data_IF_823971136700
#
_entry.id   IF_823971136700
#
_cell.length_a   1.000
_cell.length_b   1.000
_cell.length_c   1.000
_cell.angle_alpha   90.00
_cell.angle_beta   90.00
_cell.angle_gamma   90.00
#
_symmetry.space_group_name_H-M   'P 1'
#
loop_
_entity.id
_entity.type
_entity.pdbx_description
1 polymer ?
#
# COMPACT_ATOMS: atom_id res chain seq x y z
N UNK A 1 -0.04 -12.34 -16.65
CA UNK A 1 -0.91 -11.00 -16.89
C UNK A 1 -0.14 -10.07 -18.14
N UNK A 2 -0.80 -8.75 -18.94
CA UNK A 2 -0.46 -8.81 -20.04
C UNK A 2 0.74 -7.24 -19.85
N UNK A 3 0.77 -6.76 -18.18
CA UNK A 3 2.01 -5.75 -17.52
C UNK A 3 2.57 -5.61 -16.45
N UNK A 4 2.48 -6.84 -16.13
CA UNK A 4 3.95 -7.21 -14.47
C UNK A 4 4.26 -8.28 -13.88
N UNK A 5 3.30 -9.33 -13.92
CA UNK A 5 3.02 -10.33 -13.18
C UNK A 5 3.64 -11.75 -13.58
N UNK A 6 4.99 -12.05 -13.99
CA UNK A 6 5.52 -12.94 -14.28
C UNK A 6 5.87 -13.96 -13.68
N UNK A 7 6.62 -13.11 -12.20
CA UNK A 7 7.02 -14.33 -11.30
C UNK A 7 5.78 -14.61 -10.24
N UNK A 8 4.66 -13.98 -9.83
CA UNK A 8 3.62 -14.13 -9.16
C UNK A 8 3.06 -16.00 -9.78
N UNK A 9 2.75 -17.06 -8.71
CA UNK A 9 2.54 -18.05 -9.15
C UNK A 9 1.45 -18.45 -8.03
N UNK A 10 0.74 -18.07 -6.93
CA UNK A 10 0.09 -18.36 -6.23
C UNK A 10 -0.57 -17.12 -5.99
N UNK A 11 -2.10 -17.53 -5.89
CA UNK A 11 -3.79 -16.60 -5.83
C UNK A 11 -3.63 -15.46 -4.65
N UNK A 12 -2.76 -15.98 -3.95
CA UNK A 12 -2.76 -14.80 -2.46
C UNK A 12 -1.47 -13.53 -2.81
N UNK A 13 -0.48 -13.33 -4.01
CA UNK A 13 0.41 -12.97 -4.69
C UNK A 13 -0.64 -12.01 -5.50
N UNK A 14 -1.74 -11.95 -6.03
CA UNK A 14 -2.54 -11.22 -6.82
C UNK A 14 -3.81 -10.50 -6.36
N UNK A 15 -3.51 -8.68 -6.38
CA UNK A 15 -4.35 -7.49 -5.23
C UNK A 15 -5.60 -8.00 -6.32
N UNK A 16 -6.88 -7.16 -5.85
CA UNK A 16 -8.09 -7.26 -6.34
C UNK A 16 -8.23 -6.97 -7.81
N UNK A 17 -7.20 -5.95 -7.61
CA UNK A 17 -6.89 -5.35 -9.78
C UNK A 17 -6.62 -6.14 -10.16
N UNK A 18 -5.78 -6.89 -9.49
CA UNK A 18 -5.37 -8.28 -11.15
C UNK A 18 -6.36 -9.00 -11.13
N UNK A 19 -6.98 -9.89 -10.21
CA UNK A 19 -8.17 -10.58 -10.28
C UNK A 19 -9.22 -10.35 -11.08
N UNK A 20 -9.89 -9.14 -11.18
CA UNK A 20 -10.61 -8.49 -11.42
C UNK A 20 -10.47 -8.04 -13.19
N UNK A 21 -8.98 -7.42 -13.34
CA UNK A 21 -8.39 -7.52 -14.48
C UNK A 21 -8.43 -9.02 -15.59
N UNK A 22 -7.82 -9.84 -14.14
CA UNK A 22 -7.83 -11.20 -15.82
C UNK A 22 -9.33 -11.46 -15.50
N UNK A 23 -10.42 -11.25 -15.08
CA UNK A 23 -11.71 -11.72 -14.94
C UNK A 23 -12.22 -11.19 -16.42
N UNK A 24 -11.74 -9.57 -16.24
CA UNK A 24 -12.62 -9.15 -17.61
C UNK A 24 -11.90 -9.49 -18.82
N UNK A 25 -10.75 -9.73 -19.09
CA UNK A 25 -9.40 -10.17 -20.25
C UNK A 25 -9.24 -11.39 -20.30
N UNK A 26 -10.04 -12.54 -19.22
CA UNK A 26 -9.06 -13.54 -19.70
C UNK A 26 -10.83 -14.60 -20.61
N UNK A 27 -10.56 -15.41 -21.74
CA UNK A 27 -11.72 -16.46 -21.70
C UNK A 27 -12.19 -17.18 -21.12
N UNK A 28 -11.45 -17.25 -19.90
CA UNK A 28 -12.06 -18.90 -19.33
C UNK A 28 -13.26 -18.37 -18.43
N UNK A 29 -13.34 -16.85 -17.92
CA UNK A 29 -14.75 -16.28 -17.52
C UNK A 29 -15.47 -15.78 -18.48
N UNK A 30 -15.75 -16.12 -19.68
CA UNK A 30 -16.65 -15.90 -20.99
C UNK A 30 -18.02 -15.86 -20.59
N UNK A 31 -18.51 -17.01 -19.04
CA UNK A 31 -19.96 -17.33 -18.79
C UNK A 31 -20.50 -16.02 -17.38
N UNK A 32 -19.53 -15.03 -17.33
CA UNK A 32 -19.45 -13.61 -16.61
C UNK A 32 -19.62 -12.65 -17.68
N UNK A 33 -20.62 -12.10 -17.44
CA UNK A 33 -20.70 -11.09 -18.47
C UNK A 33 -19.89 -10.06 -17.78
N UNK A 34 -18.48 -9.98 -18.88
CA UNK A 34 -17.43 -9.03 -18.90
C UNK A 34 -17.93 -7.32 -18.19
N UNK A 35 -18.97 -6.74 -18.42
CA UNK A 35 -19.32 -5.25 -18.67
C UNK A 35 -19.64 -5.28 -16.93
N UNK A 36 -20.24 -5.96 -16.34
CA UNK A 36 -20.36 -6.46 -14.73
C UNK A 36 -18.86 -5.81 -13.88
N UNK A 37 -18.04 -6.65 -14.89
CA UNK A 37 -16.36 -6.86 -13.80
C UNK A 37 -16.01 -5.43 -14.43
N UNK A 38 -15.97 -4.64 -15.66
CA UNK A 38 -15.23 -3.59 -16.16
C UNK A 38 -16.12 -2.39 -15.14
N UNK A 39 -17.71 -2.49 -14.77
CA UNK A 39 -18.03 -1.96 -14.10
C UNK A 39 -17.82 -1.24 -12.56
N UNK A 40 -17.14 -2.88 -11.90
CA UNK A 40 -16.67 -2.83 -10.78
C UNK A 40 -15.44 -2.14 -10.54
N UNK A 41 -14.56 -2.37 -11.82
CA UNK A 41 -13.09 -2.00 -11.69
C UNK A 41 -13.50 -0.16 -12.33
N UNK A 42 -14.49 0.21 -12.45
CA UNK A 42 -14.56 1.56 -12.77
C UNK A 42 -14.98 2.13 -11.25
N UNK A 43 -15.54 1.23 -10.84
CA UNK A 43 -16.33 2.34 -9.39
C UNK A 43 -15.08 2.31 -8.33
N UNK A 44 -14.01 1.03 -8.19
CA UNK A 44 -12.89 1.34 -7.93
C UNK A 44 -11.79 2.10 -8.02
N UNK A 45 -11.62 2.52 -9.29
CA UNK A 45 -11.08 3.49 -9.74
C UNK A 45 -11.11 4.64 -9.76
N UNK A 46 -12.69 4.65 -9.93
CA UNK A 46 -13.42 6.10 -9.36
C UNK A 46 -13.29 6.62 -7.89
N UNK A 47 -12.91 5.96 -6.66
CA UNK A 47 -12.94 5.99 -5.38
C UNK A 47 -11.50 6.08 -5.29
N UNK A 48 -10.52 5.04 -5.80
CA UNK A 48 -9.07 5.61 -5.56
C UNK A 48 -8.93 6.72 -6.24
N UNK A 49 -9.33 7.39 -6.94
CA UNK A 49 -8.96 8.38 -7.70
C UNK A 49 -9.38 10.37 -6.90
N UNK A 50 -10.44 9.55 -6.00
CA UNK A 50 -11.21 10.49 -5.49
C UNK A 50 -9.99 11.09 -4.38
N UNK A 51 -10.03 12.26 -4.53
CA UNK A 51 -8.71 13.35 -4.00
C UNK A 51 -9.35 12.87 -2.31
N UNK A 52 -10.10 13.26 -1.66
CA UNK A 52 -10.47 13.06 -0.16
C UNK A 52 -10.84 11.80 -0.09
N UNK A 53 -10.69 10.76 -0.98
CA UNK A 53 -11.82 9.33 -0.81
C UNK A 53 -13.29 9.80 -0.32
N UNK A 54 -13.90 11.16 -0.40
CA UNK A 54 -15.42 10.95 -0.39
C UNK A 54 -15.90 10.88 -1.71
N UNK A 55 -17.08 10.61 -1.46
CA UNK A 55 -18.23 9.95 -2.99
C UNK A 55 -19.54 10.58 -2.06
N UNK A 56 -20.80 11.16 -2.82
CA UNK A 56 -21.55 11.17 -2.75
C UNK A 56 -22.32 9.91 -1.87
N UNK A 57 -23.54 10.00 -1.35
CA UNK A 57 -24.64 9.43 -0.84
C UNK A 57 -25.13 8.41 -2.14
N UNK A 58 -25.83 9.34 -2.96
CA UNK A 58 -26.04 8.46 -4.16
C UNK A 58 -25.23 7.85 -4.94
N UNK A 59 -24.30 8.28 -4.97
CA UNK A 59 -22.77 7.75 -5.89
C UNK A 59 -22.45 6.29 -4.84
N UNK A 60 -22.42 6.50 -3.68
CA UNK A 60 -21.92 4.72 -2.43
C UNK A 60 -23.12 4.37 -2.95
N UNK A 61 -24.51 4.81 -2.70
CA UNK A 61 -25.65 3.51 -3.31
C UNK A 61 -25.32 2.88 -4.54
N UNK A 62 -24.91 3.68 -5.72
CA UNK A 62 -24.42 2.68 -6.89
C UNK A 62 -23.51 2.22 -6.73
N UNK A 63 -22.60 2.98 -6.52
CA UNK A 63 -21.27 2.20 -6.10
C UNK A 63 -21.58 0.54 -5.43
N UNK A 64 -22.27 0.03 -4.48
CA UNK A 64 -22.86 -1.26 -3.45
C UNK A 64 -23.80 -1.79 -5.04
N UNK A 65 -24.80 -0.99 -5.22
CA UNK A 65 -25.46 -2.45 -6.12
C UNK A 65 -24.93 -2.42 -6.93
N UNK A 66 -23.26 -1.80 -7.37
CA UNK A 66 -22.63 -2.11 -8.73
C UNK A 66 -21.94 -3.83 -8.41
N UNK A 67 -21.15 -3.56 -7.10
CA UNK A 67 -21.10 -4.62 -6.68
C UNK A 67 -21.87 -5.84 -6.11
N UNK A 68 -23.01 -6.02 -5.94
CA UNK A 68 -24.15 -6.44 -5.96
C UNK A 68 -24.39 -7.26 -6.88
N UNK A 69 -24.62 -6.75 -8.21
CA UNK A 69 -24.74 -7.12 -9.30
C UNK A 69 -23.60 -7.74 -10.07
N UNK A 70 -22.48 -7.59 -9.52
CA UNK A 70 -21.27 -8.49 -10.19
C UNK A 70 -21.51 -10.39 -9.04
N UNK A 71 -21.95 -10.01 -7.59
CA UNK A 71 -22.04 -11.26 -6.49
C UNK A 71 -23.11 -11.99 -7.37
N UNK A 72 -23.88 -11.49 -7.46
CA UNK A 72 -25.29 -12.14 -7.99
C UNK A 72 -25.38 -12.93 -9.55
N UNK A 73 -24.63 -12.62 -10.28
CA UNK A 73 -23.10 -12.97 -11.36
C UNK A 73 -22.55 -13.79 -11.04
N UNK A 74 -22.04 -14.01 -10.31
CA UNK A 74 -20.81 -15.14 -9.47
C UNK A 74 -21.57 -15.82 -9.30
N UNK A 75 -22.38 -15.96 -7.93
CA UNK A 75 -23.52 -16.90 -7.63
C UNK A 75 -23.79 -18.64 -8.29
N UNK A 76 -24.24 -18.14 -9.54
CA UNK A 76 -24.42 -19.33 -10.36
C UNK A 76 -23.09 -20.25 -10.98
N UNK A 77 -21.93 -19.84 -10.99
CA UNK A 77 -20.69 -20.17 -10.88
C UNK A 77 -20.18 -20.64 -9.88
N UNK A 78 -20.24 -20.82 -8.80
CA UNK A 78 -19.50 -21.06 -7.68
C UNK A 78 -20.79 -21.07 -6.30
N UNK A 79 -20.87 -22.55 -6.44
CA UNK A 79 -21.90 -22.49 -4.96
C UNK A 79 -21.51 -22.36 -3.96
N UNK A 80 -19.92 -22.04 -3.22
CA UNK A 80 -19.55 -21.73 -2.02
C UNK A 80 -19.81 -19.69 -1.87
N UNK A 81 -20.46 -19.23 -3.14
CA UNK A 81 -20.24 -17.74 -2.98
C UNK A 81 -22.10 -17.71 -2.72
N UNK A 82 -23.13 -18.60 -2.36
CA UNK A 82 -24.39 -18.17 -2.21
C UNK A 82 -25.07 -17.15 -1.42
N UNK A 83 -23.93 -17.26 -0.08
CA UNK A 83 -23.82 -16.37 0.88
C UNK A 83 -23.63 -15.07 0.07
N UNK A 84 -22.61 -14.93 -0.71
CA UNK A 84 -22.00 -13.47 -1.04
C UNK A 84 -22.43 -12.30 -0.50
N UNK A 85 -23.54 -12.10 -1.51
CA UNK A 85 -24.70 -10.87 -1.36
C UNK A 85 -24.88 -10.27 0.00
N UNK A 86 -25.46 -11.38 0.82
CA UNK A 86 -25.83 -10.98 2.68
C UNK A 86 -24.77 -10.69 2.89
N UNK A 87 -23.38 -11.07 2.99
CA UNK A 87 -21.86 -11.23 2.96
C UNK A 87 -22.17 -9.82 3.19
N UNK A 88 -21.88 -8.83 1.50
CA UNK A 88 -21.95 -7.76 1.36
C UNK A 88 -22.58 -6.75 1.92
N UNK A 89 -24.01 -6.97 1.32
CA UNK A 89 -24.79 -5.98 2.61
C UNK A 89 -25.02 -6.02 3.93
N UNK A 90 -25.03 -7.10 4.25
CA UNK A 90 -24.19 -7.08 6.08
C UNK A 90 -23.14 -6.13 6.30
N UNK A 91 -22.01 -5.81 5.72
CA UNK A 91 -20.80 -5.21 5.84
C UNK A 91 -21.15 -4.16 5.31
N UNK A 92 -21.86 -3.57 3.91
CA UNK A 92 -22.50 -2.16 3.92
C UNK A 92 -22.77 -1.73 5.32
N UNK A 93 -24.08 -2.41 5.88
CA UNK A 93 -25.22 -2.03 7.03
C UNK A 93 -24.10 -1.34 8.17
N UNK A 94 -22.99 -2.56 8.39
CA UNK A 94 -22.05 -2.17 9.84
C UNK A 94 -21.68 -0.91 8.89
N UNK A 95 -21.15 -0.56 8.25
CA UNK A 95 -19.96 0.76 7.61
C UNK A 95 -21.17 2.11 8.06
N UNK A 96 -22.35 1.47 7.49
CA UNK A 96 -23.61 2.71 7.30
C UNK A 96 -23.66 2.87 8.97
N UNK A 97 -24.11 2.02 9.97
CA UNK A 97 -24.57 2.11 11.11
C UNK A 97 -23.00 2.91 12.27
N UNK A 98 -21.97 2.21 11.72
CA UNK A 98 -21.22 2.81 12.64
C UNK A 98 -20.57 4.14 12.28
N UNK A 99 -20.51 4.53 11.16
CA UNK A 99 -19.49 5.83 10.13
C UNK A 99 -20.54 6.74 9.69
N UNK A 100 -22.02 6.68 9.39
CA UNK A 100 -23.15 7.43 8.69
C UNK A 100 -24.25 8.33 9.95
N UNK A 101 -24.44 7.11 11.07
CA UNK A 101 -25.49 7.26 12.21
C UNK A 101 -24.28 8.15 13.29
N UNK A 102 -24.99 9.59 13.39
CA UNK A 102 -24.64 10.38 14.38
C UNK A 102 -24.39 9.68 15.76
N UNK A 103 -23.37 9.45 16.61
CA UNK A 103 -23.73 9.22 18.03
C UNK A 103 -24.77 9.39 18.33
N UNK A 104 -26.21 8.60 18.67
CA UNK A 104 -26.74 9.10 19.13
C UNK A 104 -26.18 9.32 20.73
N UNK A 105 -26.43 10.08 21.40
CA UNK A 105 -26.44 10.44 23.04
C UNK A 105 -27.40 9.24 23.72
N UNK A 106 -26.85 8.16 24.03
CA UNK A 106 -27.75 7.17 24.67
C UNK A 106 -27.02 7.31 26.10
N UNK A 107 -27.58 7.70 26.89
CA UNK A 107 -27.62 8.27 27.96
C UNK A 107 -27.27 6.39 28.08
N UNK A 108 -26.11 5.72 28.88
CA UNK A 108 -26.10 4.58 30.32
C UNK A 108 -26.61 3.21 29.65
N UNK A 109 -26.66 3.20 27.95
CA UNK A 109 -27.16 1.83 27.26
C UNK A 109 -25.55 1.20 26.79
N UNK A 110 -25.62 0.03 27.72
CA UNK A 110 -24.54 -1.09 27.32
C UNK A 110 -25.38 -1.37 25.44
N UNK A 111 -23.63 -0.60 25.14
CA UNK A 111 -23.23 -0.96 23.39
C UNK A 111 -23.35 -2.67 23.18
N UNK A 112 -24.41 -3.03 22.45
CA UNK A 112 -24.58 -4.45 22.43
C UNK A 112 -23.70 -5.23 21.98
N UNK A 113 -23.17 -6.50 22.18
CA UNK A 113 -22.07 -7.02 22.84
C UNK A 113 -21.74 -7.35 21.31
N UNK A 114 -23.16 -7.54 20.48
CA UNK A 114 -22.99 -7.45 18.60
C UNK A 114 -22.37 -6.70 18.20
N UNK A 115 -23.18 -5.21 18.42
CA UNK A 115 -22.26 -3.73 17.80
C UNK A 115 -20.86 -4.32 18.67
N UNK A 116 -20.20 -3.73 19.35
CA UNK A 116 -19.19 -4.02 20.02
C UNK A 116 -18.18 -4.82 19.32
N UNK A 117 -18.58 -6.42 18.81
CA UNK A 117 -17.80 -7.20 18.04
C UNK A 117 -17.46 -6.78 16.26
N UNK A 118 -18.86 -5.99 15.71
CA UNK A 118 -18.35 -5.24 14.66
C UNK A 118 -18.09 -4.23 14.33
N UNK A 119 -17.75 -3.31 15.43
CA UNK A 119 -16.85 -2.09 15.46
C UNK A 119 -15.55 -2.78 16.39
N UNK A 120 -15.19 -4.32 16.48
CA UNK A 120 -13.71 -4.05 16.76
C UNK A 120 -13.16 -4.83 15.21
N UNK A 121 -14.21 -5.72 14.00
CA UNK A 121 -14.03 -6.25 12.89
C UNK A 121 -13.30 -4.98 12.41
N UNK A 122 -14.29 -3.94 12.34
CA UNK A 122 -13.96 -2.83 11.28
C UNK A 122 -12.30 -1.95 11.27
N UNK A 123 -11.95 -1.51 13.09
CA UNK A 123 -10.90 -1.70 13.11
C UNK A 123 -10.09 -2.53 13.13
N UNK A 124 -10.21 -3.59 13.39
CA UNK A 124 -8.71 -4.31 12.95
C UNK A 124 -8.66 -4.33 10.99
N UNK A 125 -9.76 -4.18 10.31
CA UNK A 125 -9.48 -4.65 9.22
C UNK A 125 -8.82 -2.48 8.79
N UNK A 126 -9.37 -1.39 9.13
CA UNK A 126 -8.71 -0.37 9.06
C UNK A 126 -7.06 -0.46 9.99
N UNK A 127 -6.55 -1.35 10.83
CA UNK A 127 -5.36 -1.35 11.53
C UNK A 127 -4.89 -2.65 10.33
N UNK A 128 -5.26 -3.29 9.68
CA UNK A 128 -4.30 -4.36 8.24
C UNK A 128 -4.72 -3.82 7.40
N UNK A 129 -5.62 -2.58 7.09
CA UNK A 129 -5.56 -1.50 5.79
C UNK A 129 -4.26 -0.56 5.52
N UNK A 130 -3.75 -0.20 7.26
CA UNK A 130 -2.84 1.00 7.60
C UNK A 130 -1.50 0.09 7.04
N UNK A 131 -1.71 -1.49 7.89
CA UNK A 131 -0.16 -2.12 7.94
C UNK A 131 0.28 -2.45 6.49
N UNK A 132 -0.82 -2.51 5.50
CA UNK A 132 -0.48 -2.97 3.83
C UNK A 132 -0.51 -1.74 3.45
N UNK A 133 -0.65 -0.29 4.09
CA UNK A 133 0.17 0.93 3.03
C UNK A 133 1.30 0.92 3.67
N UNK A 134 1.70 0.80 5.07
CA UNK A 134 3.25 1.13 5.35
C UNK A 134 4.04 -0.23 5.10
N UNK A 135 3.63 -1.36 4.57
CA UNK A 135 4.30 -2.53 3.92
C UNK A 135 4.58 -2.34 2.49
N UNK A 136 3.76 -1.89 1.56
CA UNK A 136 4.11 -0.84 0.22
C UNK A 136 4.86 0.53 0.54
N UNK A 137 4.98 1.26 1.54
CA UNK A 137 6.04 2.09 1.43
C UNK A 137 7.37 1.13 1.46
N UNK A 138 7.68 0.43 2.30
CA UNK A 138 8.89 -0.28 2.62
C UNK A 138 9.63 -1.50 1.13
N UNK A 139 8.64 -1.79 0.68
CA UNK A 139 8.79 -1.87 -0.47
C UNK A 139 9.09 -1.72 -1.60
N UNK A 140 8.78 -0.05 -1.92
CA UNK A 140 8.85 0.88 -2.55
C UNK A 140 10.60 1.28 -2.21
N UNK A 141 11.04 1.49 -1.13
CA UNK A 141 12.25 1.69 -0.22
C UNK A 141 13.25 1.08 -0.73
N UNK A 142 12.95 -0.33 -0.78
CA UNK A 142 14.10 -1.57 -1.31
C UNK A 142 14.34 -1.69 -2.46
N UNK A 143 13.54 -1.44 -3.52
CA UNK A 143 13.53 -1.48 -4.76
C UNK A 143 13.61 -0.54 -5.21
N UNK A 144 14.73 0.20 -5.50
CA UNK A 144 15.51 1.58 -5.94
C UNK A 144 14.34 2.04 -7.01
N UNK A 145 13.40 2.59 -6.97
CA UNK A 145 12.27 3.56 -7.61
C UNK A 145 12.14 4.84 -7.73
N UNK A 146 13.25 5.64 -8.11
CA UNK A 146 13.04 7.09 -7.95
C UNK A 146 11.80 7.37 -8.93
N UNK A 147 11.30 8.76 -8.48
CA UNK A 147 10.60 9.33 -9.53
C UNK A 147 9.00 9.65 -9.76
N UNK A 148 8.20 9.40 -8.81
CA UNK A 148 7.16 10.34 -9.45
C UNK A 148 5.84 10.90 -8.09
N UNK A 149 5.62 11.44 -7.45
CA UNK A 149 5.23 12.26 -6.74
C UNK A 149 4.47 11.48 -5.87
N UNK A 150 4.87 10.50 -4.95
CA UNK A 150 4.08 9.72 -3.91
C UNK A 150 4.30 10.13 -2.89
N UNK A 151 3.73 10.35 -1.87
CA UNK A 151 3.48 10.73 -0.33
C UNK A 151 4.59 10.34 0.35
N UNK A 152 4.97 10.88 1.19
CA UNK A 152 6.39 10.13 1.77
C UNK A 152 5.51 9.11 2.97
N UNK A 153 6.42 8.38 3.51
CA UNK A 153 5.97 7.51 4.86
C UNK A 153 5.28 8.75 5.99
N UNK A 154 6.43 9.69 5.75
CA UNK A 154 5.93 10.90 6.98
C UNK A 154 5.11 11.51 6.84
N UNK A 155 4.77 12.11 5.44
CA UNK A 155 3.53 12.78 4.97
C UNK A 155 2.53 12.06 5.39
N UNK A 156 2.52 10.50 4.84
CA UNK A 156 1.16 9.95 5.13
C UNK A 156 1.23 9.56 6.56
N UNK A 157 2.02 9.78 7.64
CA UNK A 157 1.78 9.60 9.19
C UNK A 157 1.47 10.93 9.50
N UNK A 158 1.57 12.28 9.31
CA UNK A 158 1.90 13.73 9.37
C UNK A 158 -0.16 13.96 9.11
N UNK A 159 -0.73 13.17 8.00
CA UNK A 159 -1.73 13.09 7.98
C UNK A 159 -2.42 12.71 8.88
N UNK A 160 -2.15 11.51 9.47
CA UNK A 160 -2.76 10.67 10.08
C UNK A 160 -2.70 11.28 11.72
N UNK A 161 -2.95 12.28 12.62
CA UNK A 161 -2.68 12.82 13.88
C UNK A 161 -2.51 12.01 15.26
N UNK A 162 -3.96 10.81 14.79
CA UNK A 162 -4.25 10.24 15.53
C UNK A 162 -3.16 8.85 15.77
N UNK A 163 -2.42 8.32 14.64
CA UNK A 163 -0.81 7.77 14.62
C UNK A 163 0.21 8.21 14.84
N UNK A 164 0.07 9.30 14.65
CA UNK A 164 1.31 10.03 15.00
C UNK A 164 1.47 10.57 16.16
N UNK A 165 0.12 10.59 17.03
CA UNK A 165 0.26 10.22 18.55
C UNK A 165 0.56 9.39 19.43
N UNK A 166 0.66 8.42 18.76
CA UNK A 166 0.31 6.79 19.37
C UNK A 166 2.14 6.31 18.86
N UNK A 167 2.73 6.62 17.67
CA UNK A 167 3.91 6.38 16.86
C UNK A 167 4.64 7.47 16.90
N UNK A 168 5.15 8.49 17.65
CA UNK A 168 5.55 9.67 17.50
C UNK A 168 6.69 9.39 18.10
N UNK A 169 7.19 8.36 18.93
CA UNK A 169 8.14 8.23 19.93
C UNK A 169 8.89 6.96 18.84
N UNK A 170 8.41 6.39 17.89
CA UNK A 170 8.95 5.58 16.96
C UNK A 170 9.33 6.27 15.81
N UNK A 171 8.69 7.15 15.36
CA UNK A 171 8.89 8.05 14.28
C UNK A 171 10.34 8.89 14.77
N UNK A 172 9.87 9.63 15.99
CA UNK A 172 11.01 10.46 16.34
C UNK A 172 12.94 9.47 16.10
N UNK A 173 12.38 8.30 16.62
CA UNK A 173 13.67 7.35 16.73
C UNK A 173 14.30 7.30 15.03
N UNK A 174 13.47 6.79 14.11
CA UNK A 174 13.39 6.64 12.71
C UNK A 174 13.92 8.24 12.11
N UNK A 175 13.15 9.14 12.85
CA UNK A 175 14.45 10.45 12.20
C UNK A 175 15.95 10.30 12.47
N UNK A 176 16.06 10.37 13.68
CA UNK A 176 17.24 10.35 14.43
C UNK A 176 18.26 9.14 13.58
N UNK A 177 17.99 8.06 13.39
CA UNK A 177 18.45 7.01 12.55
C UNK A 177 18.69 7.76 10.96
N UNK A 178 17.82 8.45 10.19
CA UNK A 178 17.53 9.13 9.31
C UNK A 178 19.55 10.05 9.45
N UNK A 179 18.96 10.77 9.93
CA UNK A 179 19.77 12.00 10.18
C UNK A 179 21.25 11.26 10.56
N UNK A 180 21.71 10.21 11.32
CA UNK A 180 22.97 9.40 11.44
C UNK A 180 23.18 8.55 10.02
N UNK A 181 22.47 8.07 9.49
CA UNK A 181 22.38 7.84 8.12
C UNK A 181 23.40 8.78 6.76
N UNK A 182 22.65 9.71 7.16
CA UNK A 182 23.04 10.95 6.06
C UNK A 182 24.44 11.21 6.12
N UNK A 183 24.52 11.81 7.85
CA UNK A 183 25.97 12.02 8.48
C UNK A 183 26.74 10.73 7.83
N UNK A 184 26.43 9.64 8.04
CA UNK A 184 27.51 8.78 7.87
C UNK A 184 28.43 8.65 6.27
N UNK A 185 27.38 8.82 5.26
CA UNK A 185 26.96 8.69 3.99
C UNK A 185 28.29 9.81 3.53
N UNK A 186 27.54 10.71 4.20
CA UNK A 186 28.40 12.55 3.96
C UNK A 186 30.36 11.56 4.51
N UNK A 187 30.58 10.73 5.66
CA UNK A 187 32.13 10.70 6.39
C UNK A 187 32.53 9.71 5.32
N UNK A 188 31.58 8.39 4.92
CA UNK A 188 32.01 7.60 3.79
C UNK A 188 32.28 8.38 2.46
N UNK A 189 31.57 9.54 2.39
CA UNK A 189 32.25 9.96 0.87
C UNK A 189 33.64 10.82 0.80
N UNK A 190 33.37 11.67 1.89
CA UNK A 190 34.95 12.03 2.39
C UNK A 190 36.25 11.52 2.40
N UNK A 191 35.87 10.21 2.86
CA UNK A 191 37.15 9.02 2.93
C UNK A 191 37.17 8.65 2.19
N UNK A 192 36.72 7.87 1.25
CA UNK A 192 36.73 7.54 -0.29
C UNK A 192 37.61 8.51 -0.81
N UNK A 193 36.96 10.19 -0.72
CA UNK A 193 37.72 10.81 -1.64
C UNK A 193 39.20 10.85 -1.21
N UNK A 194 39.82 10.95 0.17
CA UNK A 194 40.93 10.99 0.49
C UNK A 194 41.90 9.93 -0.18
N UNK A 195 40.87 8.60 0.17
CA UNK A 195 41.77 7.07 -0.42
C UNK A 195 42.17 7.20 -1.41
N UNK A 196 41.27 8.01 -2.68
CA UNK A 196 41.80 8.37 -3.70
C UNK A 196 42.69 9.09 -3.96
N UNK A 197 43.01 9.96 -3.04
CA UNK A 197 44.30 11.18 -3.07
C UNK A 197 45.50 9.81 -2.85
N UNK A 198 45.58 9.15 -1.64
CA UNK A 198 46.88 8.58 -1.45
C UNK A 198 47.08 7.31 -2.19
N UNK A 199 45.87 6.73 -2.88
CA UNK A 199 46.15 5.86 -4.08
C UNK A 199 47.43 6.41 -5.61
N UNK A 200 46.43 7.95 -5.74
CA UNK A 200 47.45 8.63 -7.08
C UNK A 200 48.81 9.10 -6.32
N UNK A 201 48.86 9.61 -4.71
CA UNK A 201 50.29 9.48 -4.38
C UNK A 201 50.99 8.34 -4.49
N UNK A 202 50.36 7.23 -3.95
CA UNK A 202 51.40 6.14 -3.89
C UNK A 202 51.73 5.87 -5.33
N UNK A 203 51.08 5.69 -6.26
CA UNK A 203 51.29 5.26 -7.71
C UNK A 203 52.35 5.97 -8.19
N UNK A 204 52.70 7.25 -7.89
CA UNK A 204 53.45 8.23 -8.33
C UNK A 204 55.09 7.90 -7.50
N UNK A 205 55.12 7.48 -6.41
CA UNK A 205 55.93 7.31 -5.59
C UNK A 205 56.54 6.03 -6.18
N UNK A 206 55.99 5.13 -6.47
CA UNK A 206 56.23 3.33 -7.24
C UNK A 206 56.65 3.93 -8.31
N UNK A 207 56.19 5.07 -9.72
CA UNK A 207 56.57 5.30 -11.06
C UNK A 207 57.90 5.92 -10.63
N UNK A 208 58.18 6.52 -9.72
CA UNK A 208 59.61 7.43 -9.57
C UNK A 208 60.83 6.30 -8.99
N UNK A 209 59.82 5.37 -8.22
CA UNK A 209 60.84 4.61 -7.55
C UNK A 209 61.62 3.45 -9.16
N UNK A 210 60.58 3.03 -9.53
CA UNK A 210 60.68 2.42 -11.18
C UNK A 210 61.51 2.78 -11.54
N UNK A 211 61.40 4.09 -12.07
CA UNK A 211 62.18 4.73 -13.24
C UNK A 211 63.77 4.63 -12.67
N UNK A 212 63.82 5.21 -11.13
CA UNK A 212 65.71 5.23 -10.64
C UNK A 212 66.12 4.40 -10.62
N UNK A 213 64.99 3.09 -10.62
CA UNK A 213 66.11 1.51 -10.53
C UNK A 213 66.38 1.33 -11.98
N UNK A 214 65.74 1.91 -13.32
CA UNK A 214 65.77 1.29 -14.49
C UNK A 214 67.29 2.34 -15.37
N UNK A 215 67.64 3.78 -14.50
CA UNK A 215 68.00 4.46 -15.05
C UNK A 215 69.73 5.12 -14.14
N UNK A 216 70.06 4.58 -12.93
CA UNK A 216 70.68 4.26 -11.91
C UNK A 216 71.43 2.68 -11.87
N UNK A 217 71.45 1.61 -13.19
CA UNK A 217 72.01 0.97 -13.28
C UNK A 217 72.83 1.14 -14.57
#
# INVERSE_FOLDING_TARGET
MPRGHKEHRKFDQFDIAAILNLMSSCKHFKSIPGQSVINVITVRNKLMHSPDFKVSNEDMKNHHKTVLQLAEKLQPHVPEMKDLEKKITQFHNTLDKNFNQAPCEVDGQLKDLQTMKDFQKVLDREQQAIKDRIEDFFSRFEGNQDENGDMSLLDFLDQNKDLLENLGPEVNKLKEMQAKVDQHEEQISNLTGRVDQLEKVTHVFKSCETIMKVYCL
#
